data_IF_012746410619
#
_entry.id   IF_012746410619
#
_cell.length_a   1.000
_cell.length_b   1.000
_cell.length_c   1.000
_cell.angle_alpha   90.00
_cell.angle_beta   90.00
_cell.angle_gamma   90.00
#
_symmetry.space_group_name_H-M   'P 1'
#
loop_
_entity.id
_entity.type
_entity.pdbx_description
1 polymer ?
#
# COMPACT_ATOMS: atom_id res chain seq x y z
N UNK A 1 3.46 -12.13 -2.45
CA UNK A 1 3.33 -12.64 -1.17
C UNK A 1 3.64 -11.18 -0.49
N UNK A 2 3.16 -11.25 0.83
CA UNK A 2 3.43 -10.16 1.71
C UNK A 2 3.88 -10.56 3.02
N UNK A 3 4.88 -9.96 3.82
CA UNK A 3 5.78 -10.22 4.94
C UNK A 3 5.22 -9.06 5.91
N UNK A 4 4.61 -9.18 7.30
CA UNK A 4 4.47 -8.16 8.32
C UNK A 4 5.62 -9.02 9.15
N UNK A 5 6.16 -7.66 9.55
CA UNK A 5 6.97 -7.43 10.79
C UNK A 5 6.80 -6.81 12.11
N UNK A 6 7.27 -7.85 12.90
CA UNK A 6 6.81 -6.47 14.34
C UNK A 6 7.99 -7.15 15.17
N UNK A 7 8.78 -5.99 15.65
CA UNK A 7 10.14 -5.72 16.59
C UNK A 7 9.42 -6.05 17.49
N UNK A 8 10.21 -6.42 18.86
CA UNK A 8 9.93 -6.63 20.23
C UNK A 8 8.07 -5.96 20.81
N UNK A 9 7.43 -6.62 20.20
CA UNK A 9 6.31 -6.82 21.09
C UNK A 9 6.74 -6.63 21.94
N UNK A 10 5.75 -5.71 22.84
CA UNK A 10 5.41 -5.95 24.82
C UNK A 10 4.63 -6.66 25.07
N UNK A 11 3.30 -6.99 24.43
CA UNK A 11 2.21 -7.63 24.97
C UNK A 11 2.26 -9.22 24.28
N UNK A 12 1.22 -10.23 25.19
CA UNK A 12 1.39 -11.20 25.36
C UNK A 12 0.28 -11.71 23.83
N UNK A 13 -0.45 -10.78 23.14
CA UNK A 13 -1.47 -11.30 22.02
C UNK A 13 -0.87 -10.05 21.18
N UNK A 14 -0.97 -10.41 19.97
CA UNK A 14 -1.56 -9.47 19.04
C UNK A 14 -2.54 -9.74 18.38
N UNK A 15 -3.45 -8.65 17.53
CA UNK A 15 -4.69 -8.99 16.84
C UNK A 15 -4.56 -8.16 15.56
N UNK A 16 -3.86 -8.64 14.35
CA UNK A 16 -4.13 -8.38 13.29
C UNK A 16 -5.37 -8.14 12.17
N UNK A 17 -5.60 -7.30 11.36
CA UNK A 17 -6.74 -6.95 10.71
C UNK A 17 -6.05 -6.53 8.98
N UNK A 18 -7.36 -6.95 8.52
CA UNK A 18 -7.32 -6.46 6.48
C UNK A 18 -8.11 -5.43 6.67
N UNK A 19 -8.27 -4.19 6.37
CA UNK A 19 -9.48 -3.26 5.80
C UNK A 19 -10.29 -3.70 5.76
N UNK A 20 -11.65 -3.09 5.32
CA UNK A 20 -13.19 -3.75 5.10
C UNK A 20 -13.29 -2.53 4.24
N UNK A 21 -13.07 -1.07 4.36
CA UNK A 21 -13.04 -0.24 3.67
C UNK A 21 -11.99 0.86 3.31
N UNK A 22 -11.72 1.45 2.29
CA UNK A 22 -11.22 2.72 1.05
C UNK A 22 -11.97 3.66 1.40
N UNK A 23 -11.08 5.03 1.34
CA UNK A 23 -11.96 6.41 1.13
C UNK A 23 -12.03 6.00 -0.77
N UNK A 24 -12.65 6.88 -0.70
CA UNK A 24 -13.14 7.01 -2.42
C UNK A 24 -14.19 6.12 -3.28
N UNK A 25 -14.03 4.89 -2.89
CA UNK A 25 -14.79 3.74 -3.29
C UNK A 25 -16.15 3.78 -2.61
N UNK A 26 -16.10 4.19 -1.23
CA UNK A 26 -17.89 4.05 -0.63
C UNK A 26 -18.16 3.33 -0.43
N UNK A 27 -17.75 1.63 -0.45
CA UNK A 27 -18.42 0.18 -0.27
C UNK A 27 -17.67 -0.08 0.79
N UNK A 28 -18.34 -1.41 1.33
CA UNK A 28 -17.81 -2.80 2.09
C UNK A 28 -16.96 -3.36 1.18
N UNK A 29 -15.73 -3.48 1.48
CA UNK A 29 -14.73 -4.50 0.47
C UNK A 29 -14.55 -6.01 1.52
N UNK A 30 -15.00 -6.86 1.34
CA UNK A 30 -14.44 -7.99 2.21
C UNK A 30 -12.89 -8.56 1.73
N UNK A 31 -11.94 -7.58 1.55
CA UNK A 31 -10.33 -7.70 1.27
C UNK A 31 -9.66 -8.86 2.23
N UNK A 32 -10.12 -9.30 2.99
CA UNK A 32 -9.73 -10.95 3.66
C UNK A 32 -10.08 -11.94 3.49
N UNK A 33 -11.06 -12.21 2.28
CA UNK A 33 -11.04 -13.55 1.23
C UNK A 33 -9.77 -13.36 0.02
N UNK A 34 -9.23 -12.55 -0.15
CA UNK A 34 -8.17 -12.38 -1.18
C UNK A 34 -6.28 -13.11 -0.27
N UNK A 35 -6.82 -13.48 1.21
CA UNK A 35 -5.55 -13.89 2.22
C UNK A 35 -5.85 -15.09 1.87
N UNK A 36 -4.66 -15.93 1.37
CA UNK A 36 -4.41 -17.42 1.55
C UNK A 36 -2.66 -17.67 2.14
N UNK A 37 -2.09 -18.84 2.71
CA UNK A 37 -1.56 -19.03 3.41
C UNK A 37 -0.68 -18.30 3.97
N UNK A 38 -1.55 -18.01 5.17
CA UNK A 38 -0.94 -17.27 5.93
C UNK A 38 -0.45 -17.75 7.31
N UNK A 39 0.95 -17.75 7.92
CA UNK A 39 1.80 -18.07 8.31
C UNK A 39 2.47 -17.01 9.73
N UNK A 40 2.72 -17.44 10.95
CA UNK A 40 3.38 -16.56 11.51
C UNK A 40 4.94 -17.37 12.29
N UNK A 41 5.91 -16.60 12.70
CA UNK A 41 7.31 -17.18 12.85
C UNK A 41 7.47 -16.09 13.73
N UNK A 42 8.39 -17.00 14.70
CA UNK A 42 9.32 -15.89 15.87
C UNK A 42 10.83 -16.22 15.11
N UNK A 43 10.83 -14.40 15.76
CA UNK A 43 12.59 -14.56 15.52
C UNK A 43 13.95 -15.41 15.00
N UNK A 44 13.63 -16.87 15.51
CA UNK A 44 14.03 -17.96 15.33
C UNK A 44 13.74 -19.01 14.38
N UNK A 45 12.73 -18.43 13.69
CA UNK A 45 11.99 -19.05 12.34
C UNK A 45 11.08 -20.37 12.93
N UNK A 46 10.43 -20.35 14.19
CA UNK A 46 9.58 -21.29 14.75
C UNK A 46 8.32 -21.08 14.67
N UNK A 47 7.53 -21.69 14.20
CA UNK A 47 6.05 -21.40 14.14
C UNK A 47 5.34 -21.33 15.09
N UNK A 48 4.53 -20.03 15.20
CA UNK A 48 3.54 -19.39 15.83
C UNK A 48 2.44 -19.79 15.46
N UNK A 49 1.57 -20.20 16.12
CA UNK A 49 0.04 -20.30 15.91
C UNK A 49 -0.67 -18.74 15.85
N UNK A 50 -1.29 -18.55 14.38
CA UNK A 50 -2.50 -17.57 13.40
C UNK A 50 -3.75 -18.36 13.70
N UNK A 51 -4.44 -17.70 14.53
CA UNK A 51 -6.15 -17.78 14.29
C UNK A 51 -6.94 -16.83 13.65
N UNK A 52 -7.08 -17.07 12.90
CA UNK A 52 -8.67 -16.74 12.11
C UNK A 52 -9.59 -16.44 13.12
N UNK A 53 -10.33 -15.18 13.84
CA UNK A 53 -11.23 -15.03 15.01
C UNK A 53 -12.71 -14.48 14.34
N UNK A 54 -12.18 -14.04 12.89
CA UNK A 54 -13.71 -13.03 12.45
C UNK A 54 -13.17 -13.26 11.42
N UNK A 55 -14.09 -12.42 10.28
CA UNK A 55 -14.07 -12.59 8.96
C UNK A 55 -12.98 -11.50 8.21
N UNK A 56 -12.04 -10.72 9.17
CA UNK A 56 -10.97 -10.29 8.55
C UNK A 56 -9.89 -10.00 9.83
N UNK A 57 -10.27 -10.44 11.08
CA UNK A 57 -9.05 -10.34 11.86
C UNK A 57 -8.21 -11.95 12.19
N UNK A 58 -6.96 -12.12 12.39
CA UNK A 58 -6.51 -12.86 13.70
C UNK A 58 -6.05 -12.44 14.34
N UNK A 59 -5.46 -13.37 15.04
CA UNK A 59 -4.63 -13.56 16.64
C UNK A 59 -3.54 -14.42 16.70
N UNK A 60 -2.33 -13.79 17.33
CA UNK A 60 -1.33 -14.89 17.85
C UNK A 60 -0.91 -14.27 19.25
N UNK A 61 -0.87 -15.50 19.45
CA UNK A 61 -0.64 -15.67 21.09
C UNK A 61 0.86 -15.86 21.62
N UNK A 62 1.09 -15.77 22.84
CA UNK A 62 2.44 -16.31 23.49
C UNK A 62 3.28 -15.70 23.21
N UNK A 63 3.68 -13.94 22.65
CA UNK A 63 4.76 -13.35 21.58
C UNK A 63 5.13 -12.49 22.35
N UNK A 64 4.83 -12.45 23.73
CA UNK A 64 5.50 -11.53 24.84
C UNK A 64 7.08 -11.08 24.60
N UNK A 65 7.35 -9.90 24.50
CA UNK A 65 8.86 -9.59 24.15
C UNK A 65 9.90 -10.56 23.21
N UNK A 66 9.14 -10.63 22.12
CA UNK A 66 9.49 -11.09 20.91
C UNK A 66 9.40 -10.45 19.55
N UNK A 67 10.22 -10.61 18.67
CA UNK A 67 9.89 -10.35 17.31
C UNK A 67 9.40 -11.39 16.78
N UNK A 68 8.12 -10.94 15.78
CA UNK A 68 7.51 -12.23 15.30
C UNK A 68 7.49 -11.57 13.49
N UNK A 69 7.02 -12.36 12.54
CA UNK A 69 6.74 -12.22 10.97
C UNK A 69 5.53 -12.88 10.96
N UNK A 70 4.27 -12.08 9.87
CA UNK A 70 3.70 -12.89 9.20
C UNK A 70 3.72 -12.63 8.05
N UNK A 71 3.57 -14.65 7.20
CA UNK A 71 3.88 -13.80 5.82
C UNK A 71 2.25 -14.41 5.30
N UNK A 72 1.93 -14.02 3.94
CA UNK A 72 0.67 -14.40 3.75
C UNK A 72 0.80 -13.97 1.98
N UNK A 73 -0.18 -14.71 1.62
CA UNK A 73 -0.19 -14.15 -0.07
C UNK A 73 -1.74 -13.55 -0.51
N UNK A 74 -1.82 -12.61 -1.07
CA UNK A 74 -2.64 -11.69 -1.64
C UNK A 74 -3.02 -12.41 -3.27
N UNK A 75 -4.15 -13.13 -2.80
CA UNK A 75 -4.69 -13.76 -4.63
C UNK A 75 -6.06 -12.82 -4.94
N UNK A 76 -5.80 -11.99 -5.76
CA UNK A 76 -6.89 -11.46 -6.81
C UNK A 76 -7.52 -11.80 -8.22
N UNK A 77 -8.05 -11.50 -8.38
CA UNK A 77 -8.89 -11.92 -9.80
C UNK A 77 -9.14 -10.96 -11.02
N UNK A 78 -9.43 -9.38 -10.29
CA UNK A 78 -9.99 -8.57 -11.01
C UNK A 78 -8.96 -7.13 -10.95
N UNK A 79 -8.55 -7.24 -12.49
CA UNK A 79 -7.95 -5.45 -12.36
C UNK A 79 -9.09 -4.46 -12.18
N UNK A 80 -9.14 -4.40 -10.84
CA UNK A 80 -10.14 -2.81 -10.77
C UNK A 80 -9.38 -2.03 -9.53
N UNK A 81 -9.99 -0.64 -9.61
CA UNK A 81 -9.24 0.32 -8.75
C UNK A 81 -8.89 0.57 -7.21
N UNK A 82 -10.34 -0.57 -7.09
CA UNK A 82 -10.47 -0.94 -5.54
C UNK A 82 -9.37 -2.53 -5.10
N UNK A 83 -9.15 -2.98 -6.01
CA UNK A 83 -8.27 -4.16 -6.12
C UNK A 83 -6.65 -4.04 -6.23
N UNK A 84 -5.83 -4.59 -5.31
CA UNK A 84 -4.57 -5.19 -5.88
C UNK A 84 -4.46 -6.03 -7.13
N UNK A 85 -3.46 -6.49 -7.89
CA UNK A 85 -3.51 -6.83 -9.22
C UNK A 85 -2.34 -7.06 -9.63
N UNK A 86 -1.38 -7.98 -9.85
CA UNK A 86 -0.23 -8.26 -10.49
C UNK A 86 -0.26 -9.22 -11.84
N UNK A 87 0.48 -8.69 -12.99
CA UNK A 87 0.27 -9.67 -14.05
C UNK A 87 2.19 -9.56 -14.60
N UNK A 88 1.69 -10.13 -15.90
CA UNK A 88 3.81 -10.07 -16.51
C UNK A 88 4.21 -8.63 -16.45
N UNK A 89 2.97 -7.88 -16.96
CA UNK A 89 3.97 -6.44 -17.09
C UNK A 89 4.01 -5.48 -16.34
N UNK A 90 2.70 -5.56 -15.20
CA UNK A 90 2.88 -4.87 -14.00
C UNK A 90 2.20 -5.23 -12.49
N UNK A 91 2.34 -3.94 -11.63
CA UNK A 91 1.56 -4.53 -10.59
C UNK A 91 0.82 -3.24 -9.88
N UNK A 92 -0.30 -3.37 -9.60
CA UNK A 92 -0.84 -1.92 -8.93
C UNK A 92 -1.18 -2.77 -7.54
N UNK A 93 -0.89 -2.01 -6.87
CA UNK A 93 -1.04 -2.13 -5.17
C UNK A 93 -2.00 -1.85 -4.27
N UNK A 94 -3.09 -1.79 -3.97
CA UNK A 94 -3.88 -0.74 -3.28
C UNK A 94 -3.07 -1.28 -1.87
N UNK A 95 -2.94 -0.46 -1.07
CA UNK A 95 -2.14 -1.39 0.25
C UNK A 95 -3.72 -1.69 1.58
N UNK A 96 -5.09 -0.92 1.07
CA UNK A 96 -6.03 -1.49 1.94
C UNK A 96 -6.68 -2.85 1.32
N UNK A 97 -5.98 -3.58 0.19
CA UNK A 97 -6.08 -4.94 -0.14
C UNK A 97 -5.49 -5.49 0.47
N UNK A 98 -3.81 -5.17 0.73
CA UNK A 98 -2.71 -5.69 0.77
C UNK A 98 -1.85 -5.87 2.23
N UNK A 99 -2.05 -4.94 2.48
CA UNK A 99 -1.44 -5.05 4.04
C UNK A 99 -2.12 -4.90 5.78
N UNK A 100 -1.99 -5.88 6.30
CA UNK A 100 -2.72 -6.01 7.77
C UNK A 100 -1.89 -4.54 8.51
N UNK A 101 -2.46 -4.59 9.33
CA UNK A 101 -2.17 -3.17 10.65
C UNK A 101 -2.33 -4.32 12.14
N UNK A 102 -2.43 -3.49 12.77
CA UNK A 102 -2.24 -4.55 14.15
C UNK A 102 -3.15 -3.77 14.81
N UNK A 103 -4.17 -3.92 15.33
CA UNK A 103 -5.78 -3.47 15.69
C UNK A 103 -4.66 -2.49 17.39
N UNK A 104 -5.82 -1.07 16.87
CA UNK A 104 -5.04 -0.23 17.84
C UNK A 104 -3.31 0.59 17.49
N UNK A 105 -3.26 0.19 16.52
CA UNK A 105 -2.02 0.74 16.25
C UNK A 105 -1.88 1.10 15.02
N UNK A 106 -2.81 2.43 14.05
CA UNK A 106 -2.50 2.54 13.27
C UNK A 106 -1.83 4.11 13.14
N UNK A 107 -1.58 4.45 14.28
CA UNK A 107 -0.77 5.75 14.19
C UNK A 107 0.61 5.94 14.53
N UNK A 108 0.95 4.74 13.85
CA UNK A 108 2.42 4.21 14.05
C UNK A 108 3.51 4.27 12.34
N UNK A 109 4.71 4.62 12.64
CA UNK A 109 5.52 4.70 11.46
C UNK A 109 5.31 3.56 10.74
N UNK A 110 5.04 3.38 9.42
CA UNK A 110 5.33 2.31 8.47
C UNK A 110 6.17 2.29 7.54
N UNK A 111 7.04 1.36 7.36
CA UNK A 111 8.17 1.05 6.35
C UNK A 111 7.83 -0.19 5.38
N UNK A 112 7.78 0.28 4.43
CA UNK A 112 7.04 -0.98 3.00
C UNK A 112 9.19 -1.03 2.04
N UNK A 113 9.22 -2.48 1.88
CA UNK A 113 10.09 -2.70 1.16
C UNK A 113 9.62 -3.47 0.42
N UNK A 114 9.41 -2.79 -1.23
CA UNK A 114 9.10 -4.04 -2.49
C UNK A 114 10.52 -5.05 -2.99
N UNK A 115 9.63 -5.37 -3.65
CA UNK A 115 10.74 -6.71 -3.94
C UNK A 115 9.92 -7.17 -5.59
N UNK A 116 10.53 -7.02 -6.63
CA UNK A 116 9.81 -7.33 -8.03
C UNK A 116 10.43 -7.89 -9.14
N UNK A 117 9.98 -7.76 -9.98
CA UNK A 117 10.24 -8.23 -11.35
C UNK A 117 11.65 -7.82 -11.68
N UNK A 118 13.32 -7.76 -12.14
CA UNK A 118 13.86 -6.89 -12.36
C UNK A 118 14.21 -6.14 -13.73
N UNK A 119 12.85 -6.98 -14.10
CA UNK A 119 12.65 -5.80 -15.66
C UNK A 119 11.94 -4.80 -15.73
N UNK A 120 11.18 -4.54 -14.64
CA UNK A 120 10.35 -3.53 -14.37
C UNK A 120 11.26 -2.59 -13.48
N UNK A 121 11.32 -1.10 -14.29
CA UNK A 121 12.01 -0.25 -14.01
C UNK A 121 11.75 0.92 -13.10
N UNK A 122 10.16 1.01 -12.98
CA UNK A 122 9.97 2.26 -12.11
C UNK A 122 8.43 1.96 -11.10
N UNK A 123 8.66 2.24 -9.73
CA UNK A 123 7.73 2.50 -8.49
C UNK A 123 7.11 3.77 -9.08
N UNK A 124 5.76 4.17 -8.88
CA UNK A 124 5.45 5.41 -8.91
C UNK A 124 4.41 4.87 -7.32
N UNK A 125 4.75 6.01 -6.34
CA UNK A 125 3.55 6.08 -5.18
C UNK A 125 3.87 7.37 -4.36
N UNK A 126 2.92 7.65 -3.44
CA UNK A 126 2.37 8.82 -2.98
C UNK A 126 3.70 8.98 -1.69
N UNK A 127 3.79 7.73 -1.27
CA UNK A 127 4.91 7.49 -0.52
C UNK A 127 6.22 8.25 -0.15
N UNK A 128 6.81 8.39 0.98
CA UNK A 128 8.30 8.98 1.10
C UNK A 128 9.35 7.63 0.84
N UNK A 129 10.52 8.21 0.17
CA UNK A 129 11.63 7.04 -0.31
C UNK A 129 12.34 7.27 0.99
N UNK A 130 12.64 6.05 1.77
CA UNK A 130 14.12 5.99 2.30
C UNK A 130 15.20 6.40 1.91
N UNK A 131 15.84 7.75 2.33
CA UNK A 131 16.95 7.80 1.78
C UNK A 131 18.23 6.78 1.90
N UNK A 132 18.43 6.36 0.93
CA UNK A 132 19.94 5.64 0.72
C UNK A 132 19.65 4.31 0.68
N UNK A 133 18.17 3.93 0.57
CA UNK A 133 17.35 2.33 0.38
C UNK A 133 16.71 2.42 -1.13
N UNK A 134 16.86 1.25 -1.81
CA UNK A 134 16.32 1.14 -3.04
C UNK A 134 14.77 0.18 -2.65
N UNK A 135 14.10 0.93 -3.43
CA UNK A 135 12.50 -0.01 -3.43
C UNK A 135 11.85 -0.11 -1.68
N UNK A 136 12.57 0.83 -0.69
CA UNK A 136 11.89 1.25 0.24
C UNK A 136 11.52 2.58 0.83
N UNK A 137 10.14 2.37 1.31
CA UNK A 137 9.35 3.51 1.42
C UNK A 137 8.65 4.04 2.65
N UNK A 138 8.57 4.64 3.21
CA UNK A 138 7.54 5.07 4.49
C UNK A 138 6.61 5.90 4.63
N UNK A 139 5.34 5.84 5.53
CA UNK A 139 4.73 6.45 6.12
C UNK A 139 4.52 6.69 7.63
N UNK A 140 4.35 7.78 8.04
CA UNK A 140 3.87 7.97 8.81
C UNK A 140 3.06 7.44 9.96
N UNK A 141 2.09 7.02 9.77
CA UNK A 141 0.77 6.06 9.97
C UNK A 141 0.21 5.23 8.45
N UNK A 142 -0.55 4.42 9.26
CA UNK A 142 -1.69 3.44 8.04
C UNK A 142 -2.10 4.49 7.41
N UNK A 143 -2.79 5.20 8.21
CA UNK A 143 -3.97 6.05 7.00
C UNK A 143 -3.30 6.47 6.32
N UNK A 144 -2.06 7.30 6.34
CA UNK A 144 -1.20 8.07 5.14
C UNK A 144 -1.26 6.76 4.02
N UNK A 145 -0.56 5.65 4.83
CA UNK A 145 -0.13 4.02 3.70
C UNK A 145 -1.17 3.88 3.09
N UNK A 146 -2.69 3.64 3.63
CA UNK A 146 -3.77 3.44 2.64
C UNK A 146 -3.99 4.42 1.78
N UNK A 147 -3.63 5.63 2.14
CA UNK A 147 -3.85 6.82 0.78
C UNK A 147 -2.82 6.68 -0.19
N UNK A 148 -1.79 5.50 -0.24
CA UNK A 148 -0.81 5.73 -1.31
C UNK A 148 -0.77 4.50 -1.61
N UNK A 149 -1.86 4.35 -3.29
CA UNK A 149 -1.19 3.16 -4.19
C UNK A 149 -0.01 3.09 -4.79
N UNK A 150 0.46 1.63 -5.10
CA UNK A 150 1.70 1.82 -5.71
C UNK A 150 1.59 1.29 -7.03
N UNK A 151 2.02 1.34 -7.90
CA UNK A 151 2.28 1.38 -9.24
C UNK A 151 3.72 0.51 -10.01
N UNK A 152 3.98 -0.29 -10.13
CA UNK A 152 5.07 -0.78 -10.04
C UNK A 152 5.09 -1.59 -12.12
N UNK A 153 6.23 -1.19 -12.81
CA UNK A 153 6.21 -1.44 -13.98
C UNK A 153 7.24 -0.89 -14.58
N UNK A 154 7.14 -0.73 -16.32
CA UNK A 154 7.52 -0.04 -17.20
C UNK A 154 6.66 1.02 -17.62
N UNK A 155 6.73 1.75 -16.58
CA UNK A 155 6.01 3.25 -16.37
C UNK A 155 5.73 4.18 -17.19
N UNK A 156 5.15 5.01 -17.91
CA UNK A 156 5.12 6.59 -18.61
C UNK A 156 4.99 7.26 -17.96
N UNK A 157 5.85 8.58 -18.11
CA UNK A 157 5.77 9.63 -17.19
C UNK A 157 5.14 10.41 -18.05
N UNK A 158 4.17 11.56 -17.88
CA UNK A 158 3.91 12.86 -18.80
C UNK A 158 5.00 14.38 -18.10
N UNK A 159 5.25 15.05 -18.69
CA UNK A 159 6.02 16.30 -17.93
C UNK A 159 5.03 16.75 -16.70
N UNK A 160 5.72 17.24 -15.69
CA UNK A 160 5.04 17.68 -14.44
C UNK A 160 4.76 19.04 -14.73
N UNK A 161 4.02 19.45 -13.44
CA UNK A 161 3.91 21.10 -13.36
C UNK A 161 3.97 21.40 -11.55
N UNK A 162 3.88 22.47 -11.67
CA UNK A 162 3.72 22.96 -10.42
C UNK A 162 2.73 23.71 -10.07
N UNK A 163 2.10 23.62 -8.88
CA UNK A 163 1.19 24.43 -8.66
C UNK A 163 1.34 24.98 -6.46
N UNK A 164 1.39 26.26 -6.02
CA UNK A 164 1.78 27.06 -4.95
C UNK A 164 3.24 26.31 -4.63
N UNK A 165 4.31 26.14 -5.84
CA UNK A 165 5.73 25.04 -5.54
C UNK A 165 5.42 23.74 -5.50
N UNK A 166 4.25 22.89 -5.24
CA UNK A 166 4.45 21.77 -5.23
C UNK A 166 4.76 21.37 -6.43
N UNK A 167 4.81 20.24 -6.47
CA UNK A 167 5.46 19.22 -8.00
C UNK A 167 4.14 18.24 -8.26
N UNK A 168 3.68 18.56 -9.24
CA UNK A 168 2.64 17.04 -9.94
C UNK A 168 2.96 16.50 -10.97
N UNK A 169 3.31 15.32 -10.66
CA UNK A 169 3.53 14.15 -11.88
C UNK A 169 2.07 13.18 -12.30
N UNK A 170 2.08 12.71 -13.38
CA UNK A 170 1.52 11.89 -14.18
C UNK A 170 1.92 11.01 -14.48
N UNK A 171 1.80 9.79 -13.60
CA UNK A 171 2.52 8.46 -14.04
C UNK A 171 1.39 7.17 -14.45
N UNK A 172 1.55 6.38 -15.45
CA UNK A 172 0.54 5.25 -15.86
C UNK A 172 1.13 4.38 -16.62
N UNK A 173 0.78 3.05 -16.62
CA UNK A 173 1.23 1.93 -17.54
C UNK A 173 -0.05 1.79 -18.65
N UNK A 174 0.80 1.48 -19.77
CA UNK A 174 -0.03 1.54 -20.99
C UNK A 174 -1.23 2.11 -21.00
N UNK A 175 -0.65 4.15 -21.04
CA UNK A 175 -1.73 4.98 -20.93
C UNK A 175 -2.54 5.42 -22.37
N UNK A 176 -2.33 4.47 -23.28
CA UNK A 176 -3.16 4.54 -24.83
C UNK A 176 -2.59 6.13 -25.63
N UNK A 177 -3.24 6.53 -26.50
CA UNK A 177 -3.29 7.53 -26.94
C UNK A 177 -3.89 8.50 -26.91
N UNK A 178 -3.31 9.69 -26.59
CA UNK A 178 -4.49 11.14 -26.61
C UNK A 178 -3.32 12.51 -26.04
N UNK A 179 -3.39 13.37 -26.29
CA UNK A 179 -3.24 14.72 -26.80
C UNK A 179 -2.39 15.00 -25.01
N UNK A 180 -1.28 14.64 -25.00
CA UNK A 180 -0.41 14.21 -23.80
C UNK A 180 -0.65 16.21 -22.67
N UNK A 181 -0.33 17.50 -24.19
CA UNK A 181 0.25 18.51 -23.25
C UNK A 181 -1.24 19.02 -23.02
N UNK A 182 -2.58 18.80 -23.78
CA UNK A 182 -3.71 18.92 -23.51
C UNK A 182 -4.38 18.30 -22.33
N UNK A 183 -3.84 17.49 -21.96
CA UNK A 183 -4.27 16.59 -20.86
C UNK A 183 -3.77 17.25 -19.75
N UNK A 184 -2.51 17.65 -19.82
CA UNK A 184 -1.58 17.94 -18.57
C UNK A 184 -2.10 19.37 -18.10
N UNK A 185 -2.45 20.44 -19.63
CA UNK A 185 -2.58 21.82 -18.97
C UNK A 185 -4.06 21.65 -18.56
N UNK A 186 -5.03 20.83 -18.48
CA UNK A 186 -6.79 20.61 -18.23
C UNK A 186 -6.18 20.13 -16.77
N UNK A 187 -5.17 19.33 -16.70
CA UNK A 187 -5.47 18.93 -14.75
C UNK A 187 -4.18 19.64 -14.03
N UNK A 188 -3.31 20.55 -14.27
CA UNK A 188 -3.33 21.74 -14.08
C UNK A 188 -4.39 22.89 -13.52
N UNK A 189 -5.46 23.05 -14.09
CA UNK A 189 -6.09 23.89 -14.27
C UNK A 189 -6.99 23.31 -12.99
N UNK A 190 -7.44 22.29 -13.07
CA UNK A 190 -8.35 21.44 -12.17
C UNK A 190 -7.66 21.29 -10.82
N UNK A 191 -6.08 21.24 -10.69
CA UNK A 191 -5.24 21.40 -9.52
C UNK A 191 -5.46 22.36 -8.42
N UNK A 192 -5.15 23.49 -9.48
CA UNK A 192 -5.50 24.68 -9.26
C UNK A 192 -7.07 25.40 -9.06
N UNK A 193 -8.08 25.11 -9.55
CA UNK A 193 -9.42 24.94 -9.27
C UNK A 193 -9.57 24.75 -7.54
N UNK A 194 -8.68 23.07 -7.78
CA UNK A 194 -9.15 22.29 -6.67
C UNK A 194 -8.74 23.51 -5.03
N UNK A 195 -7.47 24.07 -5.55
CA UNK A 195 -6.56 24.31 -4.16
C UNK A 195 -7.13 25.63 -3.76
N UNK A 196 -7.57 26.39 -4.65
CA UNK A 196 -8.46 27.60 -4.60
C UNK A 196 -9.66 26.97 -3.91
N UNK A 197 -10.68 26.29 -3.82
CA UNK A 197 -11.46 26.17 -3.23
C UNK A 197 -11.31 25.23 -1.57
N UNK A 198 -10.36 24.57 -1.73
CA UNK A 198 -9.76 24.03 -0.22
C UNK A 198 -9.27 25.14 0.45
N UNK A 199 -8.17 26.31 -0.14
CA UNK A 199 -7.85 27.00 0.46
C UNK A 199 -6.18 26.46 0.50
N UNK A 200 -5.90 25.51 0.33
CA UNK A 200 -4.33 24.67 0.72
C UNK A 200 -4.45 23.63 -0.42
N UNK A 201 -3.09 23.41 -0.38
CA UNK A 201 -2.53 21.85 -0.78
C UNK A 201 -2.95 20.81 0.62
N UNK A 202 -3.54 19.49 0.45
CA UNK A 202 -3.58 18.70 1.28
C UNK A 202 -2.39 18.14 1.34
#
# INVERSE_FOLDING_TARGET
DVELSCSKWNQDTVHLKMPKWMPGYYQIIDYAKSVENMLAKDDKGKHIDIKKINDNSWVIAGIKNKSFVVKYTIRTSKQFVANSYVDSAHAYIIPENTFLYVDGLLDVPVTVSLSFNPAWKKIATGLDPVPGKANEFTAPDFDILYDCPILIGNLQELPSFKVKGIEHRFIGYNMGEFDHTLFMENLKKTVEASVNIIGHIP
#
